data_IF_240873433721
#
_entry.id   IF_240873433721
#
_cell.length_a   1.000
_cell.length_b   1.000
_cell.length_c   1.000
_cell.angle_alpha   90.00
_cell.angle_beta   90.00
_cell.angle_gamma   90.00
#
_symmetry.space_group_name_H-M   'P 1'
#
loop_
_entity.id
_entity.type
_entity.pdbx_description
1 polymer ?
#
# COMPACT_ATOMS: atom_id res chain seq x y z
N UNK A 1 36.25 18.32 -17.49
CA UNK A 1 36.71 17.83 -16.12
C UNK A 1 35.82 16.76 -15.29
N UNK A 2 34.70 16.27 -15.73
CA UNK A 2 34.86 14.57 -15.24
C UNK A 2 33.74 15.01 -13.92
N UNK A 3 32.50 15.46 -13.96
CA UNK A 3 31.34 14.80 -12.97
C UNK A 3 30.73 13.67 -12.97
N UNK A 4 31.14 12.54 -14.41
CA UNK A 4 30.67 11.39 -14.34
C UNK A 4 31.35 10.74 -13.56
N UNK A 5 32.28 10.90 -13.76
CA UNK A 5 33.64 9.67 -13.10
C UNK A 5 33.58 9.93 -11.78
N UNK A 6 32.61 11.45 -11.11
CA UNK A 6 32.35 11.17 -9.43
C UNK A 6 31.17 10.13 -8.79
N UNK A 7 29.96 10.60 -9.75
CA UNK A 7 28.53 9.74 -9.86
C UNK A 7 29.08 8.00 -10.16
N UNK A 8 30.11 8.03 -10.95
CA UNK A 8 29.63 6.12 -11.32
C UNK A 8 30.89 5.73 -9.44
N UNK A 9 32.04 6.44 -9.54
CA UNK A 9 32.40 6.03 -8.39
C UNK A 9 31.69 5.93 -7.24
N UNK A 10 30.64 6.88 -6.91
CA UNK A 10 29.80 6.88 -5.70
C UNK A 10 28.92 5.90 -5.83
N UNK A 11 28.20 5.47 -6.85
CA UNK A 11 27.19 4.74 -7.34
C UNK A 11 28.12 2.71 -7.40
N UNK A 12 29.36 2.80 -7.59
CA UNK A 12 30.16 1.58 -6.81
C UNK A 12 30.12 1.32 -6.14
N UNK A 13 30.48 2.71 -5.10
CA UNK A 13 30.87 2.39 -3.73
C UNK A 13 29.72 2.15 -2.90
N UNK A 14 28.48 2.42 -3.30
CA UNK A 14 27.15 2.59 -3.43
C UNK A 14 26.88 0.72 -3.32
N UNK A 15 27.27 0.47 -4.08
CA UNK A 15 27.10 -1.24 -4.51
C UNK A 15 28.01 -2.35 -4.15
N UNK A 16 29.23 -1.78 -3.53
CA UNK A 16 29.71 -2.70 -2.88
C UNK A 16 29.70 -2.77 -1.52
N UNK A 17 29.15 -1.70 -0.88
CA UNK A 17 28.34 -1.50 0.57
C UNK A 17 26.91 -2.24 0.44
N UNK A 18 26.37 -2.45 -0.50
CA UNK A 18 24.91 -3.13 -0.44
C UNK A 18 25.75 -4.80 -0.62
N UNK A 19 26.62 -5.25 -1.44
CA UNK A 19 27.44 -6.38 -1.72
C UNK A 19 28.11 -6.98 -0.54
N UNK A 20 28.63 -6.14 0.71
CA UNK A 20 28.88 -6.61 1.21
C UNK A 20 28.22 -6.95 2.89
N UNK A 21 27.40 -6.22 2.60
CA UNK A 21 25.94 -6.58 3.62
C UNK A 21 25.00 -7.49 3.48
N UNK A 22 25.21 -8.09 2.17
CA UNK A 22 24.63 -9.37 1.82
C UNK A 22 25.50 -10.47 1.83
N UNK A 23 26.85 -10.72 2.48
CA UNK A 23 27.46 -11.51 1.80
C UNK A 23 27.83 -12.71 3.20
N UNK A 24 27.33 -11.94 4.45
CA UNK A 24 27.43 -12.49 5.58
C UNK A 24 26.44 -14.02 5.42
N UNK A 25 25.58 -14.44 5.04
CA UNK A 25 24.66 -15.29 5.57
C UNK A 25 24.19 -15.84 4.72
N UNK A 26 24.85 -16.28 3.63
CA UNK A 26 24.58 -17.57 2.23
C UNK A 26 25.73 -18.64 2.74
N UNK A 27 25.09 -20.37 3.37
CA UNK A 27 25.78 -20.65 3.07
C UNK A 27 25.99 -21.69 1.76
N UNK A 28 27.61 -21.60 1.53
CA UNK A 28 27.87 -22.03 -0.11
C UNK A 28 27.95 -23.59 0.06
N UNK A 29 26.74 -24.20 -1.09
CA UNK A 29 26.55 -24.95 -0.78
C UNK A 29 27.78 -25.66 -1.94
N UNK A 30 28.62 -26.39 -1.39
CA UNK A 30 29.83 -27.51 -2.01
C UNK A 30 28.98 -28.93 -2.66
N UNK A 31 29.11 -28.92 -3.84
CA UNK A 31 28.57 -30.22 -4.58
C UNK A 31 29.83 -31.13 -3.86
N UNK A 32 29.45 -31.95 -3.35
CA UNK A 32 30.37 -32.80 -2.85
C UNK A 32 29.74 -34.13 -3.25
N UNK A 33 29.79 -34.75 -4.49
CA UNK A 33 29.78 -36.58 -4.80
C UNK A 33 30.35 -37.36 -3.94
N UNK A 34 29.09 -38.09 -3.18
CA UNK A 34 29.43 -39.28 -2.72
C UNK A 34 28.52 -40.64 -2.77
N UNK A 35 28.90 -41.14 -4.02
CA UNK A 35 27.44 -42.11 -4.13
C UNK A 35 27.20 -42.74 -3.17
N UNK A 36 26.30 -42.79 -2.52
CA UNK A 36 26.14 -43.21 -1.69
C UNK A 36 24.18 -43.99 -2.46
N UNK A 37 24.87 -45.40 -2.85
CA UNK A 37 23.65 -45.80 -3.62
C UNK A 37 23.15 -46.67 -2.69
N UNK A 38 21.69 -45.86 -1.78
CA UNK A 38 21.13 -46.10 -0.93
C UNK A 38 19.88 -47.12 -2.45
N UNK A 39 19.78 -48.39 -2.11
CA UNK A 39 19.22 -49.45 -2.77
C UNK A 39 18.10 -49.10 -2.36
N UNK A 40 17.07 -48.85 -3.23
CA UNK A 40 15.45 -48.46 -2.94
C UNK A 40 15.22 -49.99 -2.84
N UNK A 41 15.67 -50.51 -1.35
CA UNK A 41 14.67 -52.08 -0.94
C UNK A 41 12.78 -51.90 -1.38
N UNK A 42 12.69 -51.55 -2.48
CA UNK A 42 11.37 -51.71 -2.88
C UNK A 42 10.76 -53.08 -2.35
N UNK A 43 10.35 -53.33 -1.24
CA UNK A 43 9.45 -54.39 -0.51
C UNK A 43 8.29 -53.50 -1.54
N UNK A 44 8.33 -54.54 -2.44
CA UNK A 44 6.77 -55.21 -3.12
C UNK A 44 5.84 -55.76 -2.30
N UNK A 45 5.10 -54.55 -1.35
CA UNK A 45 4.33 -54.91 -0.20
C UNK A 45 3.20 -56.03 -1.27
N UNK A 46 3.30 -57.06 -0.52
CA UNK A 46 2.55 -58.46 -1.43
C UNK A 46 1.19 -58.02 -1.68
N UNK A 47 0.47 -58.27 -2.29
CA UNK A 47 -0.78 -58.30 -2.63
C UNK A 47 -1.14 -58.86 -1.53
N UNK A 48 -2.13 -57.34 -0.39
CA UNK A 48 -2.87 -58.26 0.88
C UNK A 48 -3.87 -59.32 0.18
N UNK A 49 -3.74 -60.50 0.81
CA UNK A 49 -4.92 -61.07 0.04
C UNK A 49 -6.25 -60.83 0.69
N UNK A 50 -6.66 -60.72 0.36
CA UNK A 50 -8.19 -59.98 0.10
C UNK A 50 -9.36 -60.91 -0.58
N UNK A 51 -10.22 -60.64 0.44
CA UNK A 51 -11.40 -61.58 0.03
C UNK A 51 -12.38 -60.79 -1.10
N UNK A 52 -13.00 -61.81 -1.49
CA UNK A 52 -14.21 -61.34 -1.97
C UNK A 52 -14.77 -60.10 -2.10
N UNK A 53 -14.92 -59.22 -2.63
CA UNK A 53 -15.86 -57.43 -2.35
C UNK A 53 -17.30 -58.08 -2.09
N UNK A 54 -17.90 -57.66 -0.87
CA UNK A 54 -19.29 -57.99 -0.35
C UNK A 54 -20.23 -58.22 -1.87
N UNK A 55 -20.17 -57.32 -2.75
CA UNK A 55 -21.17 -57.29 -3.51
C UNK A 55 -20.36 -58.35 -4.96
N UNK A 56 -19.90 -59.45 -4.85
CA UNK A 56 -19.09 -60.10 -5.55
C UNK A 56 -18.61 -59.86 -7.04
N UNK A 57 -18.84 -58.11 -7.57
CA UNK A 57 -18.62 -57.70 -8.63
C UNK A 57 -16.40 -57.60 -8.28
N UNK A 58 -15.61 -58.33 -9.09
CA UNK A 58 -14.21 -58.31 -9.23
C UNK A 58 -14.10 -56.96 -9.79
N UNK A 59 -14.24 -56.54 -10.45
CA UNK A 59 -14.04 -54.92 -10.86
C UNK A 59 -13.78 -53.49 -9.91
N UNK A 60 -14.40 -54.34 -8.73
CA UNK A 60 -14.61 -52.65 -7.85
C UNK A 60 -13.12 -52.86 -6.82
N UNK A 61 -12.21 -52.26 -6.92
CA UNK A 61 -11.14 -52.24 -6.34
C UNK A 61 -11.05 -51.30 -5.41
N UNK A 62 -9.69 -51.36 -4.23
CA UNK A 62 -9.54 -50.25 -2.94
C UNK A 62 -9.45 -49.02 -3.30
N UNK A 63 -10.03 -48.69 -3.01
CA UNK A 63 -9.81 -46.67 -3.40
C UNK A 63 -9.18 -46.42 -2.44
N UNK A 64 -7.84 -45.89 -2.63
CA UNK A 64 -6.78 -44.99 -1.98
C UNK A 64 -7.54 -43.64 -1.09
N UNK A 65 -7.07 -43.42 -0.01
CA UNK A 65 -7.03 -42.38 0.42
C UNK A 65 -6.50 -41.48 -0.18
N UNK A 66 -6.68 -40.18 -0.54
CA UNK A 66 -6.52 -38.99 -1.23
C UNK A 66 -4.83 -38.84 -1.34
N UNK A 67 -4.91 -38.76 0.20
CA UNK A 67 -3.50 -38.35 0.72
C UNK A 67 -2.40 -39.50 0.33
N UNK A 68 -2.81 -40.70 -0.12
CA UNK A 68 -1.61 -41.42 -0.83
C UNK A 68 -1.28 -41.01 -1.94
N UNK A 69 -1.97 -40.38 -2.66
CA UNK A 69 -2.03 -39.62 -3.96
C UNK A 69 -0.75 -38.55 -4.20
N UNK A 70 -0.94 -37.93 -3.05
CA UNK A 70 0.40 -36.97 -2.82
C UNK A 70 1.79 -37.10 -2.46
N UNK A 71 2.31 -37.31 -3.28
CA UNK A 71 3.58 -37.96 -3.81
C UNK A 71 4.34 -36.55 -3.33
N UNK A 72 4.36 -35.37 -3.16
CA UNK A 72 5.02 -34.15 -3.41
C UNK A 72 5.17 -33.99 -1.57
N UNK A 73 6.42 -34.24 -1.00
CA UNK A 73 7.19 -33.38 -0.28
C UNK A 73 6.30 -32.08 -0.22
N UNK A 74 5.29 -31.70 0.80
CA UNK A 74 4.30 -30.50 0.30
C UNK A 74 5.12 -28.83 0.17
N UNK A 75 4.83 -28.84 -0.44
CA UNK A 75 5.61 -26.68 -0.92
C UNK A 75 5.49 -25.92 0.87
N UNK A 76 5.28 -26.98 1.68
CA UNK A 76 4.63 -26.41 2.95
C UNK A 76 6.74 -25.88 3.45
N UNK A 77 6.51 -24.84 3.27
CA UNK A 77 7.88 -23.62 3.95
C UNK A 77 8.25 -24.18 5.54
N UNK A 78 9.49 -24.34 5.68
CA UNK A 78 9.54 -24.69 6.80
C UNK A 78 9.39 -23.02 7.66
N UNK A 79 9.02 -23.66 9.38
CA UNK A 79 8.87 -22.26 9.88
C UNK A 79 9.33 -21.31 10.59
N UNK A 80 10.94 -21.43 10.57
CA UNK A 80 11.76 -20.18 9.88
C UNK A 80 11.48 -19.60 9.29
N UNK A 81 11.13 -19.92 7.92
CA UNK A 81 11.14 -19.27 6.46
C UNK A 81 9.67 -18.32 6.72
N UNK A 82 8.78 -19.28 7.08
CA UNK A 82 7.72 -18.19 7.68
C UNK A 82 7.25 -17.18 8.35
N UNK A 83 8.48 -17.58 9.19
CA UNK A 83 8.77 -16.38 10.75
C UNK A 83 9.24 -15.15 10.05
N UNK A 84 10.31 -15.24 8.73
CA UNK A 84 11.32 -14.09 7.79
C UNK A 84 10.32 -13.60 7.09
N UNK A 85 9.26 -14.10 6.17
CA UNK A 85 8.48 -14.11 5.25
C UNK A 85 7.12 -12.79 6.11
N UNK A 86 6.57 -13.31 7.26
CA UNK A 86 5.67 -12.90 8.36
C UNK A 86 6.21 -11.13 8.61
N UNK A 87 7.69 -11.14 9.06
CA UNK A 87 8.06 -9.81 9.20
C UNK A 87 8.68 -9.02 8.28
N UNK A 88 8.55 -9.55 6.88
CA UNK A 88 8.90 -8.98 5.84
C UNK A 88 6.99 -8.38 5.50
N UNK A 89 7.00 -9.26 5.74
CA UNK A 89 5.20 -8.59 5.20
C UNK A 89 4.97 -7.54 6.53
N UNK A 90 5.91 -7.86 7.67
CA UNK A 90 5.05 -6.37 8.69
C UNK A 90 5.59 -5.09 7.84
N UNK A 91 6.66 -5.26 7.63
CA UNK A 91 7.78 -3.77 7.76
C UNK A 91 7.01 -3.18 6.26
N UNK A 92 6.37 -4.21 5.41
CA UNK A 92 6.45 -3.23 4.08
C UNK A 92 4.97 -3.14 4.41
N UNK A 93 4.38 -3.18 5.16
CA UNK A 93 2.95 -2.81 5.40
C UNK A 93 2.96 -1.70 6.09
N UNK A 94 4.12 -1.77 7.62
CA UNK A 94 4.23 -0.45 8.01
C UNK A 94 4.57 0.72 7.22
N UNK A 95 5.41 0.84 6.11
CA UNK A 95 6.50 1.15 5.04
C UNK A 95 4.93 1.98 4.46
N UNK A 96 4.23 0.85 3.62
CA UNK A 96 3.01 1.76 3.03
C UNK A 96 2.57 2.31 4.05
N UNK A 97 2.17 1.89 5.15
CA UNK A 97 0.92 2.81 5.90
C UNK A 97 1.52 4.56 6.51
N UNK A 98 2.87 4.57 6.48
CA UNK A 98 3.33 5.57 6.86
C UNK A 98 3.53 6.71 5.30
N UNK A 99 3.29 6.08 4.37
CA UNK A 99 3.46 6.99 3.14
C UNK A 99 2.05 7.39 3.07
N UNK A 100 1.28 6.48 3.12
CA UNK A 100 -0.30 7.11 2.92
C UNK A 100 -0.74 7.88 4.10
N UNK A 101 -0.23 7.40 5.32
CA UNK A 101 -0.05 8.98 6.36
C UNK A 101 -0.08 10.03 6.03
N UNK A 102 1.79 10.12 5.37
CA UNK A 102 1.85 11.42 5.18
C UNK A 102 1.37 12.41 3.79
N UNK A 103 1.11 11.17 2.86
CA UNK A 103 0.07 12.10 2.10
C UNK A 103 -1.64 12.61 2.39
N UNK A 104 -2.04 11.71 3.31
CA UNK A 104 -3.36 12.07 3.80
C UNK A 104 -3.17 13.89 4.94
N UNK A 105 -1.52 13.53 5.88
CA UNK A 105 -1.26 14.53 6.07
C UNK A 105 -1.38 15.99 5.28
N UNK A 106 -0.67 15.66 4.55
CA UNK A 106 -0.49 17.36 3.29
C UNK A 106 -2.29 17.49 2.55
N UNK A 107 -2.43 16.70 2.66
CA UNK A 107 -3.93 16.48 1.84
C UNK A 107 -4.58 17.58 2.80
N UNK A 108 -5.00 16.83 4.64
CA UNK A 108 -5.14 17.87 5.21
C UNK A 108 -4.69 19.03 5.46
N UNK A 109 -3.60 19.08 5.82
CA UNK A 109 -3.21 20.63 5.62
C UNK A 109 -3.32 21.29 4.41
N UNK A 110 -3.41 21.01 3.27
CA UNK A 110 -3.75 21.63 2.64
C UNK A 110 -5.38 22.23 2.11
N UNK A 111 -6.10 21.48 2.70
CA UNK A 111 -7.32 21.96 2.56
C UNK A 111 -7.87 22.55 4.03
N UNK A 112 -6.95 22.76 5.19
CA UNK A 112 -7.22 23.43 6.21
C UNK A 112 -6.47 24.61 5.56
N UNK A 113 -5.53 25.21 5.25
CA UNK A 113 -5.22 26.30 4.26
C UNK A 113 -6.11 26.77 3.68
N UNK A 114 -6.79 26.24 2.61
CA UNK A 114 -7.64 26.47 2.06
C UNK A 114 -9.26 27.07 2.75
N UNK A 115 -9.29 26.70 3.71
CA UNK A 115 -10.57 27.08 4.50
C UNK A 115 -10.50 28.43 5.08
N UNK A 116 -8.69 28.37 5.68
CA UNK A 116 -8.88 29.63 6.44
C UNK A 116 -8.93 30.63 5.37
N UNK A 117 -7.85 30.55 4.38
CA UNK A 117 -7.63 31.40 3.41
C UNK A 117 -9.36 31.92 2.54
N UNK A 118 -10.09 31.26 2.49
CA UNK A 118 -11.19 31.48 1.96
C UNK A 118 -12.00 32.49 3.57
N UNK A 119 -12.41 31.75 4.66
CA UNK A 119 -12.28 33.09 5.75
C UNK A 119 -11.68 34.15 5.70
N UNK A 120 -10.48 34.37 6.11
CA UNK A 120 -9.59 35.56 5.56
C UNK A 120 -10.21 36.06 4.75
N UNK A 121 -10.31 35.77 3.69
CA UNK A 121 -10.98 36.38 2.39
C UNK A 121 -12.49 37.40 2.26
N UNK A 122 -13.54 36.35 2.90
CA UNK A 122 -14.62 36.93 3.20
C UNK A 122 -14.85 37.94 4.68
N UNK A 123 -13.86 37.56 5.17
CA UNK A 123 -13.69 38.63 6.50
C UNK A 123 -13.07 40.11 5.82
N UNK A 124 -11.71 40.13 4.86
CA UNK A 124 -11.47 40.93 3.95
C UNK A 124 -12.37 42.03 2.91
N UNK A 125 -13.23 40.32 3.08
CA UNK A 125 -14.66 41.21 1.89
C UNK A 125 -15.19 42.26 2.39
N UNK A 126 -15.95 41.88 3.77
CA UNK A 126 -16.96 42.44 4.76
C UNK A 126 -15.88 43.76 5.18
N UNK A 127 -14.87 43.53 5.53
CA UNK A 127 -13.76 44.82 5.87
C UNK A 127 -14.13 45.70 4.52
N UNK A 128 -13.43 45.24 3.96
CA UNK A 128 -13.17 46.24 2.36
C UNK A 128 -14.74 46.99 1.85
N UNK A 129 -15.64 45.90 2.13
CA UNK A 129 -16.94 47.07 1.74
C UNK A 129 -17.26 47.97 2.56
N UNK A 130 -16.85 49.10 2.21
CA UNK A 130 -17.24 50.67 2.45
C UNK A 130 -18.54 50.85 2.21
N UNK A 131 -19.09 51.09 2.90
CA UNK A 131 -21.07 51.16 2.55
C UNK A 131 -20.93 52.94 3.12
N UNK A 132 -21.86 53.45 1.84
CA UNK A 132 -22.07 55.21 2.26
C UNK A 132 -23.80 54.43 3.05
N UNK A 133 -23.67 55.40 4.21
CA UNK A 133 -25.66 55.16 4.63
C UNK A 133 -26.53 56.11 4.14
N UNK A 134 -27.30 56.27 3.24
CA UNK A 134 -27.89 56.92 2.88
C UNK A 134 -29.16 57.15 3.73
N UNK A 135 -28.77 58.44 4.42
CA UNK A 135 -30.18 59.04 5.15
C UNK A 135 -31.29 59.64 4.45
N UNK A 136 -31.32 59.68 3.33
CA UNK A 136 -32.28 60.57 2.51
C UNK A 136 -32.97 59.93 1.27
N UNK A 137 -34.06 58.86 1.40
CA UNK A 137 -34.54 57.84 0.67
C UNK A 137 -35.00 59.10 -0.77
N UNK A 138 -35.15 60.42 -0.19
CA UNK A 138 -36.03 60.94 -1.56
C UNK A 138 -35.22 61.09 -2.84
N UNK A 139 -33.59 60.95 -2.28
CA UNK A 139 -32.22 61.10 -3.51
C UNK A 139 -32.26 60.38 -4.44
N UNK A 140 -32.77 58.65 -3.95
CA UNK A 140 -32.55 57.75 -4.90
C UNK A 140 -33.55 57.59 -5.70
N UNK A 141 -34.77 58.03 -5.55
CA UNK A 141 -36.26 58.42 -5.93
C UNK A 141 -36.15 59.43 -7.26
N UNK A 142 -35.27 60.52 -6.86
CA UNK A 142 -34.71 61.74 -8.04
C UNK A 142 -34.01 60.91 -9.09
N UNK A 143 -33.11 59.94 -8.97
CA UNK A 143 -32.04 59.17 -9.41
C UNK A 143 -32.39 58.97 -11.31
N UNK A 144 -31.85 58.96 -12.02
CA UNK A 144 -32.21 58.04 -13.31
C UNK A 144 -32.07 56.64 -13.07
N UNK A 145 -32.93 56.28 -13.63
CA UNK A 145 -33.15 54.53 -14.03
C UNK A 145 -31.44 53.71 -14.08
N UNK A 146 -30.59 54.44 -14.68
CA UNK A 146 -29.65 53.53 -15.16
C UNK A 146 -28.01 54.08 -13.72
N UNK A 147 -28.55 55.02 -12.95
CA UNK A 147 -27.64 54.93 -12.16
C UNK A 147 -28.47 53.96 -10.82
N UNK A 148 -29.20 53.71 -10.92
CA UNK A 148 -29.80 53.13 -10.07
C UNK A 148 -29.10 51.50 -10.42
N UNK A 149 -28.70 51.01 -11.05
CA UNK A 149 -28.08 49.91 -11.57
C UNK A 149 -27.11 49.81 -11.23
N UNK A 150 -26.03 50.41 -10.88
CA UNK A 150 -24.59 50.58 -10.14
C UNK A 150 -25.17 50.66 -8.68
N UNK A 151 -25.82 50.32 -7.90
CA UNK A 151 -25.87 51.03 -6.57
C UNK A 151 -26.40 49.23 -6.02
N UNK A 152 -25.67 48.43 -5.23
CA UNK A 152 -25.88 47.70 -4.74
C UNK A 152 -26.51 47.79 -2.76
N UNK A 153 -27.58 47.05 -2.39
CA UNK A 153 -27.95 47.21 -1.37
C UNK A 153 -27.28 46.30 -0.40
N UNK A 154 -26.55 46.87 1.29
CA UNK A 154 -26.06 45.91 1.87
C UNK A 154 -26.56 46.73 3.43
N UNK A 155 -26.59 45.71 4.23
CA UNK A 155 -27.14 45.89 5.41
C UNK A 155 -25.73 46.68 6.69
N UNK A 156 -26.70 47.32 7.32
CA UNK A 156 -25.62 48.25 7.99
C UNK A 156 -25.87 48.01 9.71
N UNK A 157 -26.71 47.17 9.96
CA UNK A 157 -27.03 47.16 11.37
C UNK A 157 -26.11 46.42 12.33
N UNK A 158 -26.19 46.72 13.16
CA UNK A 158 -25.05 46.02 14.03
C UNK A 158 -25.78 44.95 14.43
N UNK A 159 -25.22 43.37 14.57
CA UNK A 159 -25.97 42.46 14.75
C UNK A 159 -25.81 42.56 16.49
N UNK A 160 -27.65 42.53 16.71
CA UNK A 160 -27.62 42.97 18.15
C UNK A 160 -27.06 41.67 19.06
#
# INVERSE_FOLDING_TARGET
>A
MDTKNNTEVKVLSILNEIKSNNTEDVPEVTKNTSGVAKQLNKKKKGNEIRGIPKSGRFWKSKKERFNSIVKTKGIRLGFEKKKVLCSELQKTKELSRQIVAQAQEREQARKERRRENLKRAEENKKKSEIVQVITNTKKLKRMKKKQLRFIEKRDTNKAL
#
